data_IF_317708335109
#
_entry.id   IF_317708335109
#
_cell.length_a   1.000
_cell.length_b   1.000
_cell.length_c   1.000
_cell.angle_alpha   90.00
_cell.angle_beta   90.00
_cell.angle_gamma   90.00
#
_symmetry.space_group_name_H-M   'P 1'
#
loop_
_entity.id
_entity.type
_entity.pdbx_description
1 polymer ?
#
# COMPACT_ATOMS: atom_id res chain seq x y z
N UNK A 1 19.39 -21.11 7.48
CA UNK A 1 20.38 -20.81 6.71
C UNK A 1 20.37 -20.23 5.17
N UNK A 2 19.52 -20.51 4.39
CA UNK A 2 19.19 -19.95 3.05
C UNK A 2 18.92 -18.52 2.96
N UNK A 3 18.09 -17.82 3.99
CA UNK A 3 17.84 -16.69 3.69
C UNK A 3 18.89 -15.49 4.14
N UNK A 4 20.00 -16.01 5.28
CA UNK A 4 20.88 -15.00 5.08
C UNK A 4 22.39 -15.23 4.02
N UNK A 5 22.33 -16.42 3.56
CA UNK A 5 23.11 -16.47 2.21
C UNK A 5 22.39 -15.16 1.29
N UNK A 6 21.03 -15.53 0.63
CA UNK A 6 20.24 -14.74 -0.28
C UNK A 6 20.68 -12.97 0.32
N UNK A 7 20.28 -12.87 1.58
CA UNK A 7 20.29 -11.41 2.03
C UNK A 7 21.78 -10.88 1.93
N UNK A 8 22.92 -11.53 1.93
CA UNK A 8 23.93 -11.28 2.13
C UNK A 8 24.80 -10.89 0.66
N UNK A 9 24.27 -11.61 -0.37
CA UNK A 9 24.25 -11.50 -1.80
C UNK A 9 23.41 -10.20 -2.25
N UNK A 10 22.33 -9.89 -1.70
CA UNK A 10 21.12 -8.93 -2.44
C UNK A 10 21.74 -7.79 -1.46
N UNK A 11 22.83 -7.81 -0.45
CA UNK A 11 23.13 -6.58 0.34
C UNK A 11 24.66 -6.04 -0.27
N UNK A 12 25.23 -6.84 -1.31
CA UNK A 12 25.89 -6.56 -2.83
C UNK A 12 25.52 -5.48 -3.68
N UNK A 13 24.01 -5.57 -4.04
CA UNK A 13 23.85 -5.32 -4.73
C UNK A 13 23.14 -3.85 -4.35
N UNK A 14 22.62 -2.88 -5.34
CA UNK A 14 21.89 -1.61 -5.07
C UNK A 14 20.39 -1.68 -4.71
N UNK A 15 19.97 -1.25 -3.93
CA UNK A 15 18.91 -1.61 -2.82
C UNK A 15 17.50 -1.68 -3.96
N UNK A 16 17.18 -0.87 -4.44
CA UNK A 16 15.81 -0.28 -5.26
C UNK A 16 16.11 -1.92 -6.66
N UNK A 17 16.89 -2.23 -6.73
CA UNK A 17 17.54 -3.38 -7.82
C UNK A 17 16.96 -4.66 -6.98
N UNK A 18 17.76 -4.64 -5.79
CA UNK A 18 17.53 -6.27 -5.34
C UNK A 18 15.81 -6.50 -4.82
N UNK A 19 15.41 -4.77 -4.24
CA UNK A 19 13.76 -4.70 -4.16
C UNK A 19 12.82 -5.46 -5.65
N UNK A 20 13.50 -4.98 -6.39
CA UNK A 20 12.67 -5.04 -7.66
C UNK A 20 12.64 -6.71 -8.24
N UNK A 21 13.99 -7.36 -7.63
CA UNK A 21 14.48 -8.64 -8.04
C UNK A 21 13.89 -9.44 -7.10
N UNK A 22 13.83 -9.66 -6.08
CA UNK A 22 12.60 -10.07 -4.96
C UNK A 22 11.04 -9.98 -5.43
N UNK A 23 10.67 -9.05 -5.34
CA UNK A 23 9.28 -8.84 -6.21
C UNK A 23 8.99 -9.54 -7.36
N UNK A 24 10.14 -9.15 -8.28
CA UNK A 24 9.72 -10.32 -9.45
C UNK A 24 9.52 -11.46 -9.78
N UNK A 25 10.86 -11.90 -9.07
CA UNK A 25 10.77 -13.52 -8.26
C UNK A 25 9.51 -13.91 -7.68
N UNK A 26 8.95 -13.12 -6.74
CA UNK A 26 7.81 -13.56 -6.15
C UNK A 26 6.43 -13.66 -6.59
N UNK A 27 6.73 -12.71 -8.06
CA UNK A 27 5.23 -12.56 -8.92
C UNK A 27 5.58 -13.74 -9.69
N UNK A 28 6.63 -13.97 -10.28
CA UNK A 28 7.09 -15.40 -11.01
C UNK A 28 6.39 -16.59 -10.60
N UNK A 29 6.80 -16.80 -9.22
CA UNK A 29 6.74 -18.09 -8.32
C UNK A 29 5.51 -18.39 -7.54
N UNK A 30 4.62 -17.06 -7.18
CA UNK A 30 3.81 -17.35 -6.50
C UNK A 30 2.33 -18.07 -6.77
N UNK A 31 2.65 -18.79 -7.83
CA UNK A 31 1.35 -19.74 -8.71
C UNK A 31 2.33 -20.95 -9.14
N UNK A 32 3.50 -21.03 -8.34
CA UNK A 32 4.52 -22.51 -8.58
C UNK A 32 4.23 -23.59 -7.78
N UNK A 33 4.72 -24.45 -7.38
CA UNK A 33 5.19 -25.47 -6.56
C UNK A 33 6.00 -24.93 -5.59
N UNK A 34 6.85 -23.80 -6.45
CA UNK A 34 8.05 -22.93 -5.15
C UNK A 34 7.57 -22.39 -4.75
N UNK A 35 6.12 -21.57 -4.28
CA UNK A 35 5.82 -21.12 -3.46
C UNK A 35 5.76 -21.60 -1.90
N UNK A 36 5.67 -23.06 -1.87
CA UNK A 36 5.98 -23.68 -0.89
C UNK A 36 7.38 -23.24 0.03
N UNK A 37 7.85 -22.28 -0.45
CA UNK A 37 9.62 -22.56 0.16
C UNK A 37 8.95 -21.14 1.23
N UNK A 38 8.17 -20.33 1.25
CA UNK A 38 7.73 -19.06 2.04
C UNK A 38 6.27 -19.13 2.66
N UNK A 39 5.57 -20.32 2.10
CA UNK A 39 4.14 -20.44 2.83
C UNK A 39 4.28 -20.91 3.92
N UNK A 40 3.43 -20.31 4.97
CA UNK A 40 3.80 -20.45 6.00
C UNK A 40 2.06 -20.36 6.68
N UNK A 41 2.05 -21.60 7.89
CA UNK A 41 0.87 -21.87 8.54
C UNK A 41 1.21 -21.27 10.08
N UNK A 42 0.02 -19.52 10.09
CA UNK A 42 0.33 -19.22 11.17
C UNK A 42 -1.28 -19.21 12.32
N UNK A 43 -1.06 -19.11 13.64
CA UNK A 43 -2.15 -19.49 14.30
C UNK A 43 -3.12 -18.23 13.97
N UNK A 44 -4.25 -18.70 14.05
CA UNK A 44 -5.49 -18.18 14.01
C UNK A 44 -5.60 -17.23 15.15
N UNK A 45 -5.29 -15.98 15.39
CA UNK A 45 -5.88 -15.04 16.53
C UNK A 45 -6.39 -14.09 15.97
N UNK A 46 -8.10 -13.99 15.96
CA UNK A 46 -9.04 -13.14 15.27
C UNK A 46 -8.50 -11.73 15.89
N UNK A 47 -8.53 -10.56 15.31
CA UNK A 47 -8.99 -9.25 15.47
C UNK A 47 -10.12 -8.72 15.34
N UNK A 48 -10.81 -8.14 15.80
CA UNK A 48 -12.30 -7.21 14.74
C UNK A 48 -11.79 -5.70 14.99
N UNK A 49 -11.40 -5.24 13.79
CA UNK A 49 -11.40 -3.27 13.82
C UNK A 49 -12.46 -2.93 12.70
N UNK A 50 -13.70 -2.40 12.77
CA UNK A 50 -13.97 -1.29 11.76
C UNK A 50 -14.99 -2.36 11.11
N UNK A 51 -15.57 -3.21 12.11
CA UNK A 51 -16.56 -4.29 11.05
C UNK A 51 -15.44 -5.26 10.90
N UNK A 52 -14.28 -5.32 10.43
CA UNK A 52 -13.82 -6.52 9.71
C UNK A 52 -12.86 -7.75 10.62
N UNK A 53 -13.32 -8.85 10.16
CA UNK A 53 -12.40 -9.33 11.00
C UNK A 53 -11.02 -10.50 10.71
N UNK A 54 -10.06 -9.53 11.32
CA UNK A 54 -8.69 -9.82 10.82
C UNK A 54 -8.36 -11.40 11.59
N UNK A 55 -7.54 -12.65 10.12
CA UNK A 55 -7.15 -13.56 11.28
C UNK A 55 -6.58 -13.79 12.19
N UNK A 56 -5.34 -12.36 11.88
CA UNK A 56 -4.47 -12.11 12.93
C UNK A 56 -3.88 -10.86 12.96
N UNK A 57 -3.30 -10.22 14.06
CA UNK A 57 -3.11 -8.67 14.11
C UNK A 57 -1.94 -8.09 13.31
N UNK A 58 -1.25 -9.37 12.68
CA UNK A 58 0.32 -9.00 11.84
C UNK A 58 -0.19 -8.56 10.60
N UNK A 59 0.05 -7.59 9.94
CA UNK A 59 -0.11 -7.17 8.12
C UNK A 59 1.02 -6.60 7.55
N UNK A 60 0.73 -7.04 6.10
CA UNK A 60 1.87 -5.90 5.25
C UNK A 60 1.16 -4.83 5.49
N UNK A 61 2.27 -3.80 5.55
CA UNK A 61 1.78 -2.34 5.21
C UNK A 61 2.30 -1.91 3.91
N UNK A 62 1.14 -0.90 3.28
CA UNK A 62 1.55 -0.50 1.90
C UNK A 62 3.11 0.20 1.96
N UNK A 63 3.71 0.01 0.46
CA UNK A 63 4.87 0.77 0.29
C UNK A 63 5.92 -0.85 -0.17
N UNK A 64 5.74 -1.75 -0.13
CA UNK A 64 6.58 -3.21 -0.22
C UNK A 64 5.72 -3.30 -1.80
N UNK A 65 4.43 -4.01 -1.82
CA UNK A 65 3.71 -4.22 -3.32
C UNK A 65 2.89 -2.70 -3.67
N UNK A 66 3.47 -1.82 -4.36
CA UNK A 66 2.56 -0.72 -4.86
C UNK A 66 1.49 -1.10 -5.75
N UNK A 67 1.93 -1.53 -6.46
CA UNK A 67 1.05 -2.48 -7.87
C UNK A 67 0.46 -3.19 -7.67
N UNK A 68 0.39 -3.60 -6.53
CA UNK A 68 0.06 -5.67 -6.30
C UNK A 68 0.11 -6.51 -7.32
N UNK A 69 1.34 -6.52 -6.94
CA UNK A 69 1.86 -7.50 -8.41
C UNK A 69 2.23 -8.58 -7.30
N UNK A 70 2.22 -8.82 -5.94
CA UNK A 70 2.72 -10.19 -5.06
C UNK A 70 1.89 -10.36 -4.14
N UNK A 71 0.34 -9.83 -4.62
CA UNK A 71 -0.70 -10.36 -2.84
C UNK A 71 -0.85 -11.44 -2.45
N UNK A 72 -0.85 -12.57 -3.66
CA UNK A 72 -0.95 -14.04 -3.59
C UNK A 72 0.50 -14.59 -2.57
N UNK A 73 1.64 -14.07 -2.77
CA UNK A 73 2.64 -14.57 -2.60
C UNK A 73 2.78 -13.75 -1.30
N UNK A 74 2.56 -13.02 -0.80
CA UNK A 74 2.00 -12.37 0.66
C UNK A 74 1.38 -12.87 1.21
N UNK A 75 0.29 -13.37 1.01
CA UNK A 75 -1.12 -13.94 1.34
C UNK A 75 -0.37 -15.44 2.29
N UNK A 76 0.80 -16.43 1.15
CA UNK A 76 1.10 -16.95 1.59
C UNK A 76 2.37 -17.25 2.85
N UNK A 77 2.62 -16.12 2.86
CA UNK A 77 3.78 -15.86 4.02
C UNK A 77 2.81 -15.70 5.44
N UNK A 78 1.96 -16.25 5.44
CA UNK A 78 0.88 -15.98 6.93
C UNK A 78 0.75 -14.25 7.13
N UNK A 79 0.73 -13.30 6.43
CA UNK A 79 0.23 -12.02 7.13
C UNK A 79 -1.49 -12.52 7.34
N UNK A 80 -2.30 -11.77 8.45
CA UNK A 80 -3.57 -11.51 8.39
C UNK A 80 -4.47 -10.62 7.84
N UNK A 81 -3.96 -9.78 6.54
CA UNK A 81 -4.00 -8.90 5.89
C UNK A 81 -2.88 -8.52 5.11
N UNK A 82 -3.55 -7.91 3.92
CA UNK A 82 -2.37 -7.30 2.96
C UNK A 82 -2.74 -5.97 2.39
N UNK A 83 -2.16 -5.05 2.76
CA UNK A 83 -2.13 -3.76 2.39
C UNK A 83 -1.22 -3.00 1.04
N UNK A 84 -1.61 -3.01 -0.27
CA UNK A 84 -1.12 -2.69 -1.42
C UNK A 84 -0.95 -1.11 -1.98
N UNK A 85 -0.19 -0.33 -2.17
CA UNK A 85 0.03 0.91 -2.72
C UNK A 85 1.13 1.21 -2.31
N UNK A 86 1.17 2.59 -2.04
CA UNK A 86 0.22 3.54 -2.59
C UNK A 86 0.45 4.09 -3.87
N UNK A 87 -1.28 4.04 -4.24
CA UNK A 87 -1.16 3.91 -5.77
C UNK A 87 -1.80 5.34 -6.10
N UNK A 88 -1.31 6.40 -7.30
CA UNK A 88 -2.28 7.27 -7.78
C UNK A 88 -2.73 7.23 -9.10
N UNK A 89 -3.83 8.35 -9.15
CA UNK A 89 -4.65 8.13 -10.48
C UNK A 89 -4.07 7.55 -11.77
N UNK A 90 -2.86 8.53 -12.22
CA UNK A 90 -2.39 7.91 -13.14
C UNK A 90 -0.93 7.27 -12.48
N UNK A 91 -0.38 7.07 -13.18
CA UNK A 91 0.94 6.02 -13.20
C UNK A 91 2.33 7.14 -12.83
N UNK A 92 3.53 7.29 -11.98
CA UNK A 92 4.50 8.21 -11.93
C UNK A 92 5.59 7.52 -11.74
N UNK A 93 6.70 8.44 -11.62
CA UNK A 93 8.14 7.55 -11.44
C UNK A 93 8.24 7.86 -10.37
N UNK A 94 7.69 8.74 -9.49
CA UNK A 94 8.67 9.41 -7.91
C UNK A 94 9.93 9.62 -7.94
N UNK A 95 10.59 9.65 -7.30
CA UNK A 95 11.86 10.63 -7.33
C UNK A 95 12.91 10.26 -8.02
N UNK A 96 13.90 10.58 -8.07
CA UNK A 96 15.04 10.53 -9.14
C UNK A 96 15.80 10.10 -8.22
N UNK A 97 16.72 8.55 -8.70
CA UNK A 97 17.13 8.01 -7.90
C UNK A 97 19.26 8.42 -8.30
N UNK A 98 19.74 7.80 -7.02
CA UNK A 98 19.60 6.79 -5.76
C UNK A 98 18.42 7.41 -5.12
N UNK A 99 17.19 6.43 -4.31
CA UNK A 99 16.37 7.29 -3.42
C UNK A 99 16.40 5.90 -2.38
N UNK A 100 16.59 5.13 -2.19
CA UNK A 100 16.75 4.07 -1.33
C UNK A 100 17.79 3.82 -0.94
N UNK A 101 18.17 3.82 0.37
CA UNK A 101 19.62 3.23 1.16
C UNK A 101 19.48 2.81 2.23
N UNK A 102 20.15 1.67 2.21
CA UNK A 102 20.28 0.77 3.67
C UNK A 102 21.64 1.40 4.46
N UNK A 103 21.21 0.89 6.03
CA UNK A 103 21.70 1.59 7.16
C UNK A 103 22.48 0.54 7.73
N UNK A 104 23.21 -1.01 7.22
CA UNK A 104 23.51 -1.74 7.66
C UNK A 104 23.76 -2.24 9.38
N UNK A 105 24.27 -0.77 9.82
CA UNK A 105 24.92 -0.69 11.10
C UNK A 105 23.37 -0.93 12.10
N UNK A 106 22.44 0.36 11.74
CA UNK A 106 21.54 0.51 12.57
C UNK A 106 19.97 -0.30 12.23
N UNK A 107 20.76 -1.25 11.17
CA UNK A 107 19.05 -2.31 11.36
C UNK A 107 18.14 -1.57 10.21
N UNK A 108 18.41 -0.69 9.79
CA UNK A 108 17.36 0.68 9.14
C UNK A 108 17.70 0.59 7.62
N UNK A 109 16.74 1.54 7.20
CA UNK A 109 16.53 2.25 5.50
C UNK A 109 15.92 3.30 5.40
N UNK A 110 16.81 4.28 4.53
CA UNK A 110 16.18 5.54 4.57
C UNK A 110 15.65 5.62 2.75
N UNK A 111 14.35 5.79 2.55
CA UNK A 111 13.95 6.32 0.97
C UNK A 111 13.43 7.63 1.31
N UNK A 112 13.36 7.79 -0.52
CA UNK A 112 12.62 9.28 -1.15
C UNK A 112 12.16 8.53 -1.96
N UNK A 113 10.97 7.33 -2.12
CA UNK A 113 10.59 6.90 -3.51
C UNK A 113 9.57 7.69 -3.92
N UNK A 114 8.77 8.90 -3.32
CA UNK A 114 7.70 9.42 -4.13
C UNK A 114 6.37 9.10 -4.61
N UNK A 115 6.22 7.98 -3.80
CA UNK A 115 4.61 6.84 -4.68
C UNK A 115 4.98 6.77 -6.42
N UNK A 116 6.72 6.13 -6.21
CA UNK A 116 6.24 5.49 -7.90
C UNK A 116 5.36 4.49 -7.83
N UNK A 117 4.98 4.35 -8.87
CA UNK A 117 3.60 3.18 -8.81
C UNK A 117 2.78 3.85 -10.55
N UNK A 118 2.68 2.37 -11.04
CA UNK A 118 2.03 2.19 -12.62
C UNK A 118 0.55 2.91 -12.62
N UNK A 119 -0.17 3.43 -11.59
CA UNK A 119 -1.23 4.05 -11.71
C UNK A 119 -2.53 2.77 -11.18
N UNK A 120 -3.75 3.68 -10.64
CA UNK A 120 -4.92 2.57 -10.47
C UNK A 120 -5.78 1.82 -10.84
N UNK A 121 -5.43 1.83 -12.51
CA UNK A 121 -5.75 0.90 -13.41
C UNK A 121 -5.01 -0.43 -13.42
N UNK A 122 -3.66 -0.29 -13.24
CA UNK A 122 -2.36 -1.38 -13.49
C UNK A 122 -3.28 -1.99 -11.86
N UNK A 123 -3.24 -1.49 -10.96
CA UNK A 123 -3.52 -1.78 -9.78
C UNK A 123 -4.35 -2.75 -9.51
N UNK A 124 -5.40 -1.93 -10.13
CA UNK A 124 -7.18 -2.81 -10.15
C UNK A 124 -6.66 -3.78 -11.28
N UNK A 125 -6.09 -3.85 -12.41
CA UNK A 125 -6.38 -5.30 -13.20
C UNK A 125 -5.26 -6.56 -12.59
N UNK A 126 -4.33 -5.94 -11.71
CA UNK A 126 -3.15 -7.00 -10.57
C UNK A 126 -4.24 -7.81 -9.67
N UNK A 127 -5.17 -6.82 -8.95
CA UNK A 127 -5.80 -7.22 -7.77
C UNK A 127 -6.88 -7.90 -8.39
N UNK A 128 -7.81 -8.05 -9.49
CA UNK A 128 -8.40 -8.88 -10.10
C UNK A 128 -7.74 -10.10 -10.48
N UNK A 129 -6.63 -9.99 -10.76
CA UNK A 129 -5.90 -11.65 -10.87
C UNK A 129 -5.46 -12.42 -9.73
N UNK A 130 -5.55 -11.90 -8.52
CA UNK A 130 -5.04 -12.23 -7.47
C UNK A 130 -6.10 -13.06 -7.06
N UNK A 131 -6.01 -14.68 -6.71
CA UNK A 131 -6.67 -15.00 -6.00
C UNK A 131 -6.93 -15.10 -4.35
N UNK A 132 -5.77 -14.05 -3.42
CA UNK A 132 -6.44 -13.78 -2.53
C UNK A 132 -7.55 -13.80 -2.41
N UNK A 133 -8.17 -14.24 -1.11
CA UNK A 133 -9.72 -13.74 -0.61
C UNK A 133 -9.84 -13.38 0.80
N UNK A 134 -8.62 -12.92 1.85
CA UNK A 134 -8.31 -12.10 2.65
C UNK A 134 -8.71 -10.80 2.91
N UNK A 135 -8.41 -10.08 3.97
CA UNK A 135 -8.24 -8.88 3.95
C UNK A 135 -7.78 -8.24 2.73
N UNK A 136 -7.92 -7.30 2.21
CA UNK A 136 -7.00 -6.54 1.41
C UNK A 136 -7.18 -5.28 1.73
N UNK A 137 -6.26 -4.30 1.68
CA UNK A 137 -6.40 -2.94 2.20
C UNK A 137 -5.79 -2.23 0.70
N UNK A 138 -6.12 -0.84 0.11
CA UNK A 138 -5.81 -0.39 -0.52
C UNK A 138 -5.95 1.08 -0.42
N UNK A 139 -4.07 1.30 -0.43
CA UNK A 139 -3.60 2.81 -0.23
C UNK A 139 -3.76 3.57 -1.15
N UNK A 140 -4.45 4.99 -1.38
CA UNK A 140 -4.40 5.65 -2.10
C UNK A 140 -4.15 7.33 -1.99
N UNK A 141 -3.42 7.58 -2.90
CA UNK A 141 -2.72 9.05 -2.45
C UNK A 141 -2.74 9.87 -3.68
N UNK A 142 -2.16 10.77 -3.74
CA UNK A 142 -2.74 12.33 -5.17
C UNK A 142 -0.96 11.85 -5.44
N UNK A 143 -1.56 12.55 -6.94
CA UNK A 143 -0.07 12.79 -7.73
C UNK A 143 0.64 13.62 -7.57
N UNK A 144 2.10 13.52 -7.63
CA UNK A 144 2.78 14.72 -7.37
C UNK A 144 2.38 16.38 -7.81
N UNK A 145 2.40 15.80 -8.79
CA UNK A 145 1.82 16.92 -9.91
C UNK A 145 0.76 17.36 -10.02
N UNK A 146 -0.38 17.02 -9.01
CA UNK A 146 -1.73 17.46 -8.59
C UNK A 146 -1.48 18.50 -7.26
N UNK A 147 -1.88 19.86 -7.21
CA UNK A 147 -2.09 20.87 -6.85
C UNK A 147 -2.98 20.02 -5.39
N UNK A 148 -2.47 20.73 -4.38
CA UNK A 148 -3.44 20.25 -3.04
C UNK A 148 -4.73 20.62 -2.96
N UNK A 149 -5.13 22.04 -3.47
CA UNK A 149 -6.32 22.73 -3.49
C UNK A 149 -7.33 21.35 -4.45
N UNK A 150 -6.44 20.52 -5.88
CA UNK A 150 -7.14 19.26 -6.23
C UNK A 150 -7.00 18.33 -5.55
N UNK A 151 -6.26 18.00 -4.55
CA UNK A 151 -6.09 16.87 -4.25
C UNK A 151 -6.98 16.05 -4.07
N UNK A 152 -8.00 16.38 -3.28
CA UNK A 152 -9.08 15.63 -3.01
C UNK A 152 -10.02 14.73 -4.30
N UNK A 153 -9.61 15.58 -5.03
CA UNK A 153 -9.87 14.72 -6.59
C UNK A 153 -9.39 13.67 -7.19
N UNK A 154 -7.66 13.39 -7.22
CA UNK A 154 -6.78 12.48 -7.03
C UNK A 154 -7.62 10.87 -6.16
N UNK A 155 -7.74 11.43 -5.10
CA UNK A 155 -8.76 10.43 -4.04
C UNK A 155 -9.85 9.76 -4.53
N UNK A 156 -10.50 10.68 -4.79
CA UNK A 156 -11.98 10.19 -5.75
C UNK A 156 -12.23 9.62 -6.55
N UNK A 157 -11.49 9.90 -7.00
CA UNK A 157 -10.59 8.60 -8.70
C UNK A 157 -10.44 7.63 -8.04
N UNK A 158 -9.40 7.86 -7.35
CA UNK A 158 -8.57 6.21 -6.69
C UNK A 158 -9.66 5.12 -6.10
N UNK A 159 -10.53 5.98 -5.08
CA UNK A 159 -11.83 5.53 -4.77
C UNK A 159 -12.76 4.63 -5.38
N UNK A 160 -13.28 5.48 -6.40
CA UNK A 160 -14.11 5.15 -7.12
C UNK A 160 -13.47 3.88 -7.78
N UNK A 161 -12.88 3.45 -8.30
CA UNK A 161 -11.93 2.55 -8.79
C UNK A 161 -11.75 1.27 -8.11
N UNK A 162 -11.23 1.11 -7.14
CA UNK A 162 -10.64 0.32 -6.18
C UNK A 162 -11.93 -0.10 -5.31
N UNK A 163 -12.71 0.42 -4.90
CA UNK A 163 -13.91 0.83 -3.95
C UNK A 163 -14.65 -1.01 -3.74
N UNK A 164 -14.65 -1.69 -5.35
CA UNK A 164 -15.48 -2.72 -5.25
C UNK A 164 -14.32 -3.71 -4.86
N UNK A 165 -13.19 -3.82 -4.94
CA UNK A 165 -11.96 -4.55 -4.51
C UNK A 165 -11.49 -4.84 -3.02
N UNK A 166 -11.75 -3.03 -2.39
CA UNK A 166 -11.13 -3.53 -0.75
C UNK A 166 -11.54 -3.72 -0.09
N UNK A 167 -11.31 -4.41 0.76
CA UNK A 167 -11.92 -4.70 1.93
C UNK A 167 -12.08 -3.11 3.06
N UNK A 168 -11.04 -2.35 2.79
CA UNK A 168 -10.46 -1.39 3.45
C UNK A 168 -9.81 -0.22 2.55
N UNK A 169 -10.00 1.12 2.44
CA UNK A 169 -9.49 2.07 2.06
C UNK A 169 -8.08 2.75 2.62
N UNK A 170 -7.04 2.79 2.45
CA UNK A 170 -6.04 4.02 3.19
C UNK A 170 -6.27 5.35 2.80
N UNK A 171 -6.29 6.24 3.09
CA UNK A 171 -6.26 7.50 2.59
C UNK A 171 -4.85 8.40 2.88
N UNK A 172 -3.45 8.37 2.00
CA UNK A 172 -2.38 8.51 2.45
C UNK A 172 -1.89 10.03 2.02
N UNK A 173 -2.01 10.45 3.61
CA UNK A 173 -1.79 11.79 3.57
C UNK A 173 -0.33 12.23 4.33
N UNK A 174 0.40 10.88 4.75
CA UNK A 174 1.40 11.49 6.03
C UNK A 174 2.78 11.19 4.99
N UNK A 175 2.79 11.31 3.48
CA UNK A 175 4.53 11.26 3.17
C UNK A 175 5.05 12.33 3.33
N UNK A 176 6.54 11.96 3.27
CA UNK A 176 7.27 13.45 3.64
C UNK A 176 7.84 13.39 2.01
N UNK A 177 7.62 12.40 0.96
CA UNK A 177 8.50 12.62 0.13
C UNK A 177 7.43 12.74 -1.22
N UNK A 178 6.02 13.66 -1.22
CA UNK A 178 5.41 14.28 -1.94
C UNK A 178 5.66 15.93 -0.96
N UNK A 179 5.79 16.67 -2.20
CA UNK A 179 5.89 18.12 -1.99
C UNK A 179 4.35 18.37 -1.26
N UNK A 180 4.21 19.37 -0.13
CA UNK A 180 3.11 19.45 0.31
C UNK A 180 1.98 18.89 0.78
N UNK A 181 2.26 17.80 0.23
CA UNK A 181 1.25 16.55 0.95
C UNK A 181 0.72 16.60 2.40
N UNK A 182 1.32 17.14 3.06
CA UNK A 182 1.29 17.16 4.89
C UNK A 182 0.31 17.96 5.01
N UNK A 183 0.58 19.00 4.38
CA UNK A 183 -0.34 20.28 4.61
C UNK A 183 -1.30 19.86 4.67
N UNK A 184 -2.21 18.72 3.76
CA UNK A 184 -3.88 18.18 3.84
C UNK A 184 -3.91 17.27 5.17
N UNK A 185 -2.97 17.29 6.34
CA UNK A 185 -3.10 16.72 7.58
C UNK A 185 -3.86 18.08 8.52
N UNK A 186 -3.91 18.99 8.25
CA UNK A 186 -4.10 20.15 8.88
C UNK A 186 -5.12 20.96 8.84
N UNK A 187 -6.19 21.51 9.51
CA UNK A 187 -7.20 22.63 9.74
C UNK A 187 -8.82 22.38 8.57
N UNK A 188 -8.86 23.14 7.88
CA UNK A 188 -9.74 23.30 6.91
C UNK A 188 -9.50 22.45 5.80
N UNK A 189 -8.53 22.22 5.05
CA UNK A 189 -7.59 21.24 3.94
C UNK A 189 -8.00 19.33 4.55
N UNK A 190 -7.95 19.14 5.62
CA UNK A 190 -7.72 18.06 5.90
C UNK A 190 -9.69 17.37 6.38
N UNK A 191 -10.40 19.07 6.63
CA UNK A 191 -11.57 18.52 6.86
C UNK A 191 -12.78 18.24 5.63
N UNK A 192 -11.97 19.16 4.86
CA UNK A 192 -12.33 19.44 3.43
C UNK A 192 -12.54 17.93 2.49
N UNK A 193 -11.09 17.50 2.32
CA UNK A 193 -11.14 16.04 1.86
C UNK A 193 -11.55 15.10 2.87
N UNK A 194 -12.03 14.82 4.02
CA UNK A 194 -12.65 14.14 4.86
C UNK A 194 -14.13 14.14 4.33
N UNK A 195 -14.52 15.13 4.66
CA UNK A 195 -16.09 15.25 3.74
C UNK A 195 -16.29 15.06 2.62
N UNK A 196 -15.20 15.31 1.52
CA UNK A 196 -15.74 14.87 0.24
C UNK A 196 -15.46 13.26 0.18
N UNK A 197 -14.32 12.49 0.95
CA UNK A 197 -14.43 11.49 0.90
C UNK A 197 -15.56 10.30 1.44
N UNK A 198 -16.24 10.85 2.67
CA UNK A 198 -16.98 10.59 3.16
C UNK A 198 -18.35 10.24 2.65
N UNK A 199 -18.59 11.43 2.00
CA UNK A 199 -19.98 11.52 0.95
C UNK A 199 -19.85 10.52 -0.31
N UNK A 200 -18.18 10.37 -0.73
CA UNK A 200 -18.35 9.74 -2.14
C UNK A 200 -18.28 8.47 -1.50
N UNK A 201 -17.80 7.63 0.23
CA UNK A 201 -17.84 6.57 0.31
C UNK A 201 -19.56 6.07 0.34
N UNK A 202 -20.43 6.87 1.18
CA UNK A 202 -21.72 6.78 1.32
C UNK A 202 -22.22 6.35 -0.29
N UNK A 203 -21.72 7.30 -1.20
CA UNK A 203 -22.69 6.92 -2.84
C UNK A 203 -22.09 5.70 -3.22
N UNK A 204 -21.11 5.13 -2.92
CA UNK A 204 -20.00 4.16 -3.58
C UNK A 204 -20.46 2.96 -2.51
N UNK A 205 -20.98 2.97 -1.66
CA UNK A 205 -21.94 1.84 -0.41
C UNK A 205 -23.08 1.42 -0.46
N UNK A 206 -23.61 2.52 -1.67
CA UNK A 206 -25.42 2.41 -2.05
C UNK A 206 -24.76 1.90 -3.16
N UNK A 207 -24.12 2.02 -3.95
CA UNK A 207 -23.74 1.72 -5.61
C UNK A 207 -23.73 0.23 -5.41
N UNK A 208 -22.56 -0.29 -4.64
CA UNK A 208 -21.92 -1.12 -4.39
C UNK A 208 -22.49 -3.10 -3.08
N UNK A 209 -23.70 -2.37 -2.57
CA UNK A 209 -23.96 -2.70 -1.15
C UNK A 209 -22.99 -3.12 -0.36
N UNK A 210 -22.35 -2.49 -0.17
CA UNK A 210 -21.06 -2.76 0.16
C UNK A 210 -20.30 -1.81 1.33
N UNK A 211 -20.64 -1.85 2.49
CA UNK A 211 -19.71 -0.54 2.87
C UNK A 211 -18.19 -1.37 3.38
N UNK A 212 -17.19 0.15 2.75
CA UNK A 212 -15.48 -0.03 2.66
C UNK A 212 -15.36 0.85 4.33
N UNK A 213 -14.55 0.23 4.96
CA UNK A 213 -13.70 1.28 6.10
C UNK A 213 -12.79 2.65 5.20
N UNK A 214 -12.84 3.68 5.79
CA UNK A 214 -11.34 4.51 5.47
C UNK A 214 -10.78 4.93 6.46
N UNK A 215 -9.68 4.66 6.19
CA UNK A 215 -8.26 4.51 7.10
C UNK A 215 -7.80 5.72 6.78
N UNK A 216 -7.28 6.92 7.44
CA UNK A 216 -6.33 8.25 7.55
C UNK A 216 -5.21 7.30 8.33
N UNK A 217 -4.12 7.70 7.20
CA UNK A 217 -2.37 7.11 7.44
C UNK A 217 -2.49 8.91 7.38
N UNK A 218 -1.74 9.07 9.11
CA UNK A 218 -1.37 10.73 9.17
C UNK A 218 0.39 10.44 9.50
N UNK A 219 1.16 11.20 9.51
CA UNK A 219 2.65 10.99 10.27
C UNK A 219 3.03 11.18 11.75
N UNK A 220 3.87 10.35 11.56
CA UNK A 220 4.14 9.94 13.32
C UNK A 220 5.03 11.23 14.10
N UNK A 221 5.28 12.56 13.37
CA UNK A 221 5.88 13.50 13.94
C UNK A 221 5.15 14.65 14.02
N UNK A 222 3.36 14.14 14.05
CA UNK A 222 3.01 15.45 14.43
C UNK A 222 3.09 15.81 15.31
N UNK A 223 2.90 17.40 16.28
CA UNK A 223 3.04 18.10 17.62
C UNK A 223 1.87 17.82 18.42
N UNK A 224 1.88 17.38 19.42
CA UNK A 224 1.02 17.08 20.52
C UNK A 224 -0.20 18.27 20.45
N UNK A 225 -1.26 18.22 20.09
CA UNK A 225 -1.86 19.87 20.31
C UNK A 225 -2.87 19.81 21.41
#
# INVERSE_FOLDING_TARGET
MFYNLARSIMFKTDAEASHHFALGSLKALQHTPMSMLWSQQVPHKPVTIAGLTFPNAVGLAAGLDKNADCIDAFAQMGFGFIEVGTVTPRPQYGNDKPRLFRLPAANAIINRMGFNNLGVDNLVENVKKAKFRGILGINIGKNKDTPNEQGKDDYIICMRKVYEYASYITINISSPNTPGLRDLQFGDALLDLLKALKAEQQLLAEKYGKYVPLFVKIAPDMDAI
#
